data_IF_829689162252
#
_entry.id   IF_829689162252
#
_cell.length_a   1.000
_cell.length_b   1.000
_cell.length_c   1.000
_cell.angle_alpha   90.00
_cell.angle_beta   90.00
_cell.angle_gamma   90.00
#
_symmetry.space_group_name_H-M   'P 1'
#
loop_
_entity.id
_entity.type
_entity.pdbx_description
1 polymer ?
#
# COMPACT_ATOMS: atom_id res chain seq x y z
N UNK A 1 -5.83 -1.26 11.86
CA UNK A 1 -5.05 -2.02 11.36
C UNK A 1 -4.99 -3.06 10.35
N UNK A 2 -5.96 -3.57 10.84
CA UNK A 2 -6.26 -5.30 10.36
C UNK A 2 -7.18 -5.06 8.45
N UNK A 3 -8.22 -3.81 9.19
CA UNK A 3 -8.90 -3.48 7.55
C UNK A 3 -7.66 -2.62 6.42
N UNK A 4 -6.50 -1.82 6.78
CA UNK A 4 -5.96 -1.65 5.86
C UNK A 4 -4.94 -2.70 5.19
N UNK A 5 -4.97 -3.80 6.27
CA UNK A 5 -3.74 -4.57 5.89
C UNK A 5 -4.63 -5.35 5.14
N UNK A 6 -5.67 -5.54 5.15
CA UNK A 6 -7.27 -6.54 3.73
C UNK A 6 -6.90 -5.35 2.64
N UNK A 7 -6.79 -4.03 2.89
CA UNK A 7 -6.79 -3.48 1.37
C UNK A 7 -5.07 -3.38 0.56
N UNK A 8 -4.36 -3.32 1.50
CA UNK A 8 -2.98 -3.46 1.04
C UNK A 8 -2.99 -5.30 0.37
N UNK A 9 -4.03 -6.29 1.05
CA UNK A 9 -3.85 -7.60 0.59
C UNK A 9 -5.06 -7.43 -0.94
N UNK A 10 -5.83 -6.52 -0.80
CA UNK A 10 -6.70 -6.94 -2.12
C UNK A 10 -5.71 -6.10 -2.84
N UNK A 11 -5.17 -5.44 -2.92
CA UNK A 11 -4.04 -4.65 -3.78
C UNK A 11 -2.91 -5.33 -4.25
N UNK A 12 -2.67 -6.20 -3.73
CA UNK A 12 -1.62 -6.82 -3.92
C UNK A 12 -0.24 -6.57 -3.37
N UNK A 13 -0.92 -5.67 -2.45
CA UNK A 13 0.78 -4.66 -2.07
C UNK A 13 1.21 -5.04 -0.30
N UNK A 14 0.60 -6.70 -0.22
CA UNK A 14 1.46 -7.29 1.61
C UNK A 14 2.51 -7.57 1.46
N UNK A 15 3.52 -7.37 0.53
CA UNK A 15 5.37 -7.67 0.31
C UNK A 15 5.49 -7.01 1.55
N UNK A 16 6.61 -8.17 2.14
CA UNK A 16 8.05 -7.66 2.87
C UNK A 16 8.31 -6.53 3.00
N UNK A 17 8.89 -5.74 1.67
CA UNK A 17 8.92 -4.38 1.55
C UNK A 17 8.13 -3.43 2.20
N UNK A 18 7.01 -3.59 1.34
CA UNK A 18 5.83 -2.62 1.52
C UNK A 18 5.46 -2.31 3.05
N UNK A 19 5.55 -3.61 3.80
CA UNK A 19 5.09 -4.20 5.46
C UNK A 19 6.24 -2.85 5.99
N UNK A 20 7.52 -3.04 5.52
CA UNK A 20 8.83 -1.96 6.39
C UNK A 20 8.67 -1.04 5.95
N UNK A 21 8.33 -0.43 4.61
CA UNK A 21 7.67 0.88 4.48
C UNK A 21 6.45 1.51 5.47
N UNK A 22 5.38 0.37 5.65
CA UNK A 22 4.01 1.02 6.20
C UNK A 22 4.42 1.31 8.01
N UNK A 23 5.29 0.40 8.48
CA UNK A 23 6.10 0.31 9.47
C UNK A 23 6.96 1.61 9.67
N UNK A 24 7.72 1.87 8.95
CA UNK A 24 8.39 3.09 9.10
C UNK A 24 7.80 4.60 9.03
N UNK A 25 6.73 4.64 8.01
CA UNK A 25 6.00 5.88 8.07
C UNK A 25 4.79 6.04 9.27
N UNK A 26 4.79 4.67 9.64
CA UNK A 26 3.68 4.22 11.38
C UNK A 26 4.60 4.54 12.41
N UNK A 27 6.01 5.14 12.30
CA UNK A 27 6.84 6.04 13.23
C UNK A 27 7.02 4.03 14.12
N UNK A 28 7.21 2.88 13.69
CA UNK A 28 7.49 1.82 14.64
C UNK A 28 8.84 1.42 14.35
N UNK A 29 9.81 1.81 13.00
CA UNK A 29 10.78 1.91 12.96
C UNK A 29 11.03 3.17 12.47
N UNK A 30 11.82 3.97 14.33
CA UNK A 30 12.54 4.89 14.54
C UNK A 30 13.92 5.03 13.75
N UNK A 31 14.18 3.53 13.54
CA UNK A 31 15.67 3.55 13.22
C UNK A 31 16.61 3.62 14.53
N UNK A 32 16.29 3.82 15.39
CA UNK A 32 16.97 3.80 16.76
C UNK A 32 17.44 2.36 17.64
N UNK A 33 15.71 2.03 18.08
CA UNK A 33 15.63 0.72 18.48
C UNK A 33 15.16 -0.13 17.33
N UNK A 34 14.33 -0.29 16.82
CA UNK A 34 13.70 -0.96 15.67
C UNK A 34 14.41 -0.40 14.63
N UNK A 35 15.31 -1.35 13.71
CA UNK A 35 15.80 -0.77 12.46
C UNK A 35 15.15 -1.69 11.15
N UNK A 36 15.21 -1.17 9.80
CA UNK A 36 14.82 -1.67 9.08
C UNK A 36 15.55 -3.06 8.69
N UNK A 37 16.47 -3.33 9.55
CA UNK A 37 17.38 -4.43 9.22
C UNK A 37 15.99 -5.40 10.25
N UNK A 38 16.36 -5.05 11.34
CA UNK A 38 15.52 -6.14 12.21
C UNK A 38 14.11 -6.16 12.26
N UNK A 39 13.50 -5.35 11.62
CA UNK A 39 11.96 -5.75 10.99
C UNK A 39 12.28 -7.04 9.89
N UNK A 40 13.39 -6.57 9.02
CA UNK A 40 13.37 -7.32 7.53
C UNK A 40 13.90 -8.90 8.53
N UNK A 41 14.53 -8.65 9.34
CA UNK A 41 14.46 -10.34 9.98
C UNK A 41 13.23 -11.14 10.58
N UNK A 42 12.54 -10.14 11.02
CA UNK A 42 11.50 -10.46 11.54
C UNK A 42 10.34 -11.01 10.20
N UNK A 43 10.86 -10.67 9.01
CA UNK A 43 9.86 -11.11 8.02
C UNK A 43 11.12 -12.01 7.06
N UNK A 44 12.38 -12.35 7.37
CA UNK A 44 13.50 -13.31 6.80
C UNK A 44 12.90 -14.49 7.08
N UNK A 45 12.24 -15.30 7.67
CA UNK A 45 11.52 -16.04 8.07
C UNK A 45 10.45 -16.59 7.46
N UNK A 46 9.83 -15.36 6.52
CA UNK A 46 8.25 -15.82 5.89
C UNK A 46 8.66 -16.52 4.37
N UNK A 47 8.58 -17.58 3.88
CA UNK A 47 8.95 -17.70 2.97
C UNK A 47 8.31 -17.47 1.61
N UNK A 48 7.20 -16.78 1.88
CA UNK A 48 6.42 -15.83 0.70
C UNK A 48 6.58 -14.29 0.82
N UNK A 49 7.53 -13.72 0.72
CA UNK A 49 7.98 -12.49 0.82
C UNK A 49 7.05 -11.29 -0.16
N UNK A 50 6.29 -11.90 -0.75
CA UNK A 50 5.27 -11.16 -1.42
C UNK A 50 3.87 -11.17 -1.16
N UNK A 51 3.48 -12.19 -0.07
CA UNK A 51 2.15 -12.45 -0.23
C UNK A 51 2.60 -13.12 2.01
N UNK A 52 2.55 -11.97 2.39
CA UNK A 52 2.82 -12.07 4.08
C UNK A 52 1.22 -12.28 4.19
N UNK A 53 1.15 -13.18 5.08
CA UNK A 53 -0.09 -13.74 5.94
C UNK A 53 -0.25 -12.48 7.13
N UNK A 54 -1.27 -11.60 7.50
CA UNK A 54 -1.92 -11.02 8.48
C UNK A 54 -1.21 -11.36 9.87
N UNK A 55 -1.69 -12.60 10.05
CA UNK A 55 -1.24 -13.63 11.31
C UNK A 55 0.31 -13.32 11.68
N UNK A 56 1.43 -13.83 10.28
CA UNK A 56 2.93 -13.20 10.44
C UNK A 56 3.31 -11.93 10.75
N UNK A 57 2.59 -10.79 9.99
CA UNK A 57 2.70 -9.15 10.39
C UNK A 57 2.35 -8.91 11.73
N UNK A 58 1.01 -9.31 12.13
CA UNK A 58 1.34 -9.31 13.21
C UNK A 58 1.78 -9.70 14.54
N UNK A 59 2.32 -10.98 14.18
CA UNK A 59 3.19 -11.29 15.28
C UNK A 59 4.81 -10.51 15.33
N UNK A 60 4.90 -10.01 14.20
CA UNK A 60 6.00 -9.18 13.88
C UNK A 60 6.21 -8.19 14.66
N UNK A 61 4.95 -7.15 14.47
CA UNK A 61 4.85 -6.41 15.39
C UNK A 61 4.50 -6.79 16.63
N UNK A 62 4.13 -7.86 17.26
CA UNK A 62 3.97 -7.99 18.94
C UNK A 62 5.61 -8.13 19.27
N UNK A 63 6.31 -8.80 18.40
CA UNK A 63 7.58 -9.10 18.89
C UNK A 63 8.29 -7.25 19.04
N UNK A 64 8.16 -7.10 17.84
CA UNK A 64 9.02 -5.20 17.72
C UNK A 64 8.97 -4.72 19.23
N UNK A 65 7.23 -4.50 19.33
CA UNK A 65 7.11 -3.85 20.95
C UNK A 65 7.36 -4.49 21.97
N UNK A 66 7.61 -5.82 22.13
CA UNK A 66 8.05 -6.28 23.34
C UNK A 66 9.56 -6.44 23.25
N UNK A 67 10.20 -6.08 22.37
CA UNK A 67 12.06 -5.43 22.27
C UNK A 67 12.00 -4.42 22.45
N UNK A 68 10.55 -2.95 22.02
CA UNK A 68 10.64 -2.07 22.30
C UNK A 68 10.50 -1.44 23.82
N UNK A 69 9.73 -2.69 24.71
CA UNK A 69 8.98 -2.30 26.27
C UNK A 69 8.01 -1.71 25.75
N UNK A 70 7.63 -1.59 24.65
CA UNK A 70 6.54 -0.44 24.04
C UNK A 70 5.15 -1.44 23.76
N UNK A 71 3.74 -0.75 24.52
CA UNK A 71 2.76 -1.16 24.26
C UNK A 71 2.38 -1.65 22.43
N UNK A 72 1.84 -2.87 21.93
CA UNK A 72 1.58 -3.02 20.85
C UNK A 72 0.49 -2.55 20.40
N UNK A 73 -0.42 -2.53 21.28
CA UNK A 73 -1.85 -1.57 20.81
C UNK A 73 -1.07 -0.39 20.31
N UNK A 74 -0.21 0.76 20.85
CA UNK A 74 0.19 2.30 20.34
C UNK A 74 1.10 1.41 19.00
N UNK A 75 1.44 0.53 18.50
CA UNK A 75 1.87 0.26 17.06
C UNK A 75 0.96 -0.21 16.40
N UNK A 76 -0.20 -1.16 16.62
CA UNK A 76 -1.61 -1.33 15.99
C UNK A 76 -2.11 0.28 15.30
N UNK A 77 -2.15 0.61 16.49
CA UNK A 77 -3.08 1.94 16.41
C UNK A 77 -2.27 3.26 15.32
N UNK A 78 -1.02 3.06 15.60
CA UNK A 78 -0.43 3.96 14.80
C UNK A 78 -0.36 3.20 13.42
N UNK A 79 -0.06 1.64 13.05
CA UNK A 79 -0.61 1.27 11.81
C UNK A 79 -2.08 1.60 11.28
N UNK A 80 -3.10 1.70 12.17
CA UNK A 80 -4.16 1.85 11.56
C UNK A 80 -4.43 3.35 11.32
N UNK A 81 -3.99 4.31 11.73
CA UNK A 81 -3.65 5.83 11.75
C UNK A 81 -3.26 6.17 9.83
N UNK A 82 -1.90 5.67 10.32
CA UNK A 82 -0.96 5.47 8.64
C UNK A 82 -1.50 4.78 7.74
N UNK A 83 -2.17 4.00 8.27
CA UNK A 83 -2.75 2.56 6.69
C UNK A 83 -3.37 3.59 6.03
N UNK A 84 -4.70 4.43 5.77
CA UNK A 84 -5.03 4.86 4.88
C UNK A 84 -3.89 5.63 3.94
N UNK A 85 -3.11 6.36 4.78
CA UNK A 85 -1.80 7.35 3.49
C UNK A 85 -1.02 6.38 3.36
N UNK A 86 -0.45 5.32 3.53
CA UNK A 86 0.61 4.24 2.76
C UNK A 86 -0.27 3.22 1.93
N UNK A 87 -1.86 3.11 1.92
CA UNK A 87 -2.22 2.88 1.32
C UNK A 87 -2.19 3.47 0.00
N UNK A 88 -2.63 4.68 -0.07
CA UNK A 88 -2.71 5.73 -1.02
C UNK A 88 -1.48 6.04 -1.70
N UNK A 89 -0.10 6.06 -1.13
CA UNK A 89 1.02 5.98 -1.55
C UNK A 89 1.57 4.79 -2.59
N UNK A 90 0.74 3.37 -1.97
CA UNK A 90 1.12 2.26 -2.43
C UNK A 90 0.38 2.19 -3.66
N UNK A 91 -1.05 2.43 -3.46
CA UNK A 91 -1.72 2.57 -4.84
C UNK A 91 -1.20 3.47 -5.75
N UNK A 92 -0.43 4.51 -5.51
CA UNK A 92 0.09 5.55 -6.74
C UNK A 92 1.75 5.09 -6.79
N UNK A 93 2.26 4.42 -6.25
CA UNK A 93 3.43 3.66 -6.47
C UNK A 93 2.90 2.99 -7.67
N UNK A 94 1.60 2.08 -7.00
CA UNK A 94 1.84 0.58 -8.08
C UNK A 94 1.37 1.04 -9.09
N UNK A 95 1.19 2.26 -9.39
CA UNK A 95 0.22 3.08 -10.70
C UNK A 95 1.44 3.11 -11.19
N UNK A 96 2.66 3.24 -10.74
CA UNK A 96 4.44 3.40 -11.95
C UNK A 96 4.38 3.05 -12.88
N UNK A 97 4.24 1.42 -12.61
CA UNK A 97 4.74 0.22 -13.52
C UNK A 97 3.47 -1.09 -14.47
N UNK A 98 2.52 -0.16 -14.70
CA UNK A 98 2.02 -0.73 -16.39
C UNK A 98 1.32 0.40 -17.02
N UNK A 99 1.19 0.62 -17.97
CA UNK A 99 0.30 0.53 -19.18
C UNK A 99 -1.16 0.69 -19.29
N UNK A 100 -2.42 1.90 -19.30
CA UNK A 100 -1.92 3.32 -20.13
C UNK A 100 -3.15 3.92 -19.71
N UNK A 101 -3.49 5.07 -20.16
CA UNK A 101 -3.55 5.51 -21.43
C UNK A 101 -5.08 6.19 -21.60
N UNK A 102 -5.14 7.44 -21.98
CA UNK A 102 -6.81 7.95 -22.25
C UNK A 102 -7.42 8.55 -21.58
N UNK A 103 -6.53 9.47 -20.55
CA UNK A 103 -7.59 10.73 -19.57
C UNK A 103 -7.77 12.03 -20.34
N UNK A 104 -8.72 12.04 -21.15
CA UNK A 104 -8.69 12.95 -22.21
C UNK A 104 -10.15 13.58 -22.72
N UNK A 105 -10.93 13.36 -21.75
CA UNK A 105 -12.57 14.12 -22.27
C UNK A 105 -12.74 15.21 -22.46
N UNK A 106 -12.69 15.49 -23.96
CA UNK A 106 -13.31 17.05 -24.35
C UNK A 106 -14.55 16.30 -25.24
N UNK A 107 -15.84 16.19 -24.95
CA UNK A 107 -16.63 17.40 -25.00
C UNK A 107 -17.24 17.35 -26.19
N UNK A 108 -19.15 17.21 -25.73
CA UNK A 108 -19.80 17.42 -26.81
C UNK A 108 -20.19 18.55 -27.54
N UNK A 109 -20.29 18.27 -29.29
CA UNK A 109 -21.08 19.55 -29.73
C UNK A 109 -20.97 20.53 -30.04
N UNK A 110 -20.83 20.83 -31.19
CA UNK A 110 -22.24 21.48 -32.09
C UNK A 110 -22.15 21.31 -33.26
N UNK A 111 -22.76 21.46 -34.17
CA UNK A 111 -23.75 21.98 -35.22
C UNK A 111 -23.20 21.94 -36.46
N UNK A 112 -23.20 21.63 -37.64
CA UNK A 112 -24.23 22.28 -38.67
C UNK A 112 -23.56 21.96 -40.09
N UNK A 113 -24.92 21.61 -41.06
CA UNK A 113 -25.14 22.27 -42.45
C UNK A 113 -24.15 21.30 -43.40
N UNK A 114 -24.86 20.85 -44.41
CA UNK A 114 -24.07 21.10 -45.83
C UNK A 114 -23.51 19.62 -45.77
N UNK A 115 -23.24 18.80 -47.23
CA UNK A 115 -24.45 18.32 -48.50
C UNK A 115 -23.61 16.82 -48.67
N UNK A 116 -24.44 16.47 -49.71
CA UNK A 116 -25.74 16.62 -50.82
C UNK A 116 -26.26 15.43 -51.32
N UNK A 117 -27.34 15.90 -51.88
CA UNK A 117 -28.42 14.96 -52.96
C UNK A 117 -27.79 13.66 -53.21
N UNK A 118 -28.12 12.60 -53.98
CA UNK A 118 -29.32 12.17 -55.15
C UNK A 118 -28.65 12.07 -56.11
N UNK A 119 -28.54 11.07 -56.25
CA UNK A 119 -28.80 10.39 -57.95
C UNK A 119 -26.87 10.69 -58.94
N UNK A 120 -26.82 9.79 -59.76
CA UNK A 120 -27.16 8.57 -60.61
C UNK A 120 -26.36 7.04 -60.91
#
# INVERSE_FOLDING_TARGET
MEDAFKKLQSVGQNSVDNLIKWMKDSKIIDGVIITEERARKLFADVADVANVELSKFQAAISKLATEQLKNVDVFMKSLADEGPKFLEEAVSSAGSSSSAGSASSARSASSALTSSSCEA
#
